data_IF_984008127405
#
_entry.id   IF_984008127405
#
_cell.length_a   1.000
_cell.length_b   1.000
_cell.length_c   1.000
_cell.angle_alpha   90.00
_cell.angle_beta   90.00
_cell.angle_gamma   90.00
#
_symmetry.space_group_name_H-M   'P 1'
#
loop_
_entity.id
_entity.type
_entity.pdbx_description
1 polymer ?
#
# COMPACT_ATOMS: atom_id res chain seq x y z
N UNK A 1 -15.61 14.65 -14.54
CA UNK A 1 -14.48 14.09 -13.76
C UNK A 1 -13.97 14.85 -12.36
N UNK A 2 -14.07 14.40 -11.07
CA UNK A 2 -14.09 15.41 -10.13
C UNK A 2 -12.52 15.29 -9.37
N UNK A 3 -11.67 16.19 -9.46
CA UNK A 3 -10.26 15.96 -9.04
C UNK A 3 -9.72 16.60 -7.89
N UNK A 4 -8.62 15.89 -6.75
CA UNK A 4 -8.86 16.36 -5.55
C UNK A 4 -7.34 17.53 -5.75
N UNK A 5 -7.88 18.54 -5.28
CA UNK A 5 -7.19 19.70 -5.05
C UNK A 5 -5.78 19.73 -4.64
N UNK A 6 -5.45 18.85 -3.36
CA UNK A 6 -4.28 18.16 -2.20
C UNK A 6 -3.46 17.28 -3.20
N UNK A 7 -3.80 16.05 -4.09
CA UNK A 7 -3.02 15.06 -4.47
C UNK A 7 -3.69 14.88 -5.84
N UNK A 8 -4.38 15.48 -6.67
CA UNK A 8 -4.31 15.84 -7.87
C UNK A 8 -5.26 14.08 -8.34
N UNK A 9 -5.71 13.32 -7.69
CA UNK A 9 -6.48 11.73 -7.67
C UNK A 9 -8.08 12.65 -8.67
N UNK A 10 -8.15 11.44 -9.57
CA UNK A 10 -9.39 11.88 -10.13
C UNK A 10 -10.35 11.16 -9.78
N UNK A 11 -11.73 11.44 -9.47
CA UNK A 11 -13.05 10.69 -9.31
C UNK A 11 -13.74 10.51 -10.29
N UNK A 12 -15.18 9.90 -10.29
CA UNK A 12 -15.81 9.84 -11.92
C UNK A 12 -17.03 10.39 -11.21
N UNK A 13 -16.96 9.64 -9.62
CA UNK A 13 -18.44 10.90 -8.88
C UNK A 13 -18.00 11.72 -7.69
N UNK A 14 -18.45 12.19 -7.60
CA UNK A 14 -18.69 13.71 -6.32
C UNK A 14 -18.36 12.84 -4.57
N UNK A 15 -19.46 12.04 -5.08
CA UNK A 15 -19.25 11.28 -3.02
C UNK A 15 -17.67 10.58 -3.09
N UNK A 16 -17.51 10.12 -4.11
CA UNK A 16 -16.29 9.35 -4.42
C UNK A 16 -15.22 10.43 -3.86
N UNK A 17 -15.05 11.53 -4.54
CA UNK A 17 -13.83 12.46 -4.45
C UNK A 17 -13.90 12.92 -2.39
N UNK A 18 -15.66 13.44 -2.86
CA UNK A 18 -15.23 14.17 -0.50
C UNK A 18 -15.05 12.27 0.38
N UNK A 19 -15.69 11.35 -0.19
CA UNK A 19 -15.11 10.19 0.61
C UNK A 19 -13.39 10.63 0.80
N UNK A 20 -12.90 10.12 -0.68
CA UNK A 20 -11.16 10.29 -0.45
C UNK A 20 -11.32 11.83 0.25
N UNK A 21 -11.40 12.71 0.23
CA UNK A 21 -11.28 13.65 1.09
C UNK A 21 -11.02 13.60 2.36
N UNK A 22 -11.84 12.86 3.10
CA UNK A 22 -12.51 12.46 4.33
C UNK A 22 -11.61 11.43 5.12
N UNK A 23 -11.37 10.39 3.88
CA UNK A 23 -11.04 9.38 4.87
C UNK A 23 -9.43 9.19 4.27
N UNK A 24 -8.99 9.74 3.43
CA UNK A 24 -7.98 9.18 2.59
C UNK A 24 -6.60 10.63 2.40
N UNK A 25 -6.88 11.71 2.10
CA UNK A 25 -6.44 12.92 1.66
C UNK A 25 -5.88 13.35 3.02
N UNK A 26 -4.69 13.79 2.70
CA UNK A 26 -3.59 14.41 3.69
C UNK A 26 -3.66 13.56 5.16
N UNK A 27 -4.15 12.17 4.75
CA UNK A 27 -3.38 11.43 5.70
C UNK A 27 -2.63 10.57 5.48
N UNK A 28 -1.54 11.08 7.00
CA UNK A 28 -0.28 10.04 6.45
C UNK A 28 0.21 8.76 6.89
N UNK A 29 1.12 8.53 6.02
CA UNK A 29 1.80 6.92 6.34
C UNK A 29 1.80 6.86 7.27
N UNK A 30 1.21 6.31 8.42
CA UNK A 30 1.65 5.86 9.65
C UNK A 30 2.10 4.45 10.14
N UNK A 31 1.81 3.46 8.94
CA UNK A 31 2.02 2.12 9.16
C UNK A 31 3.59 1.91 8.22
N UNK A 32 4.25 1.65 9.19
CA UNK A 32 5.81 0.92 8.39
C UNK A 32 5.96 -0.67 8.16
N UNK A 33 6.18 -1.10 7.24
CA UNK A 33 6.53 -2.77 6.95
C UNK A 33 8.01 -2.07 7.40
N UNK A 34 8.81 -3.25 8.52
CA UNK A 34 9.90 -3.54 9.54
C UNK A 34 11.14 -3.64 8.33
N UNK A 35 10.09 -4.91 7.51
CA UNK A 35 11.38 -5.53 6.08
C UNK A 35 12.16 -4.58 4.95
N UNK A 36 11.31 -3.82 4.91
CA UNK A 36 11.63 -2.83 3.50
C UNK A 36 11.39 -1.13 3.33
N UNK A 37 10.76 -0.47 5.06
CA UNK A 37 10.37 0.66 4.99
C UNK A 37 9.40 1.34 4.42
N UNK A 38 8.65 0.38 3.22
CA UNK A 38 7.61 0.74 2.88
C UNK A 38 6.19 1.44 4.01
N UNK A 39 5.76 2.50 3.66
CA UNK A 39 4.73 2.96 4.48
C UNK A 39 3.77 3.15 3.64
N UNK A 40 2.97 2.94 4.40
CA UNK A 40 0.65 1.94 4.08
C UNK A 40 -0.20 3.69 5.07
N UNK A 41 -0.98 3.91 4.58
CA UNK A 41 -2.09 4.57 5.04
C UNK A 41 -2.89 3.61 6.08
N UNK A 42 -2.85 2.02 6.01
CA UNK A 42 -3.96 1.54 6.49
C UNK A 42 -3.15 0.41 7.31
N UNK A 43 -3.34 -0.14 7.80
CA UNK A 43 -2.91 -1.61 8.66
C UNK A 43 -3.25 -2.40 7.90
N UNK A 44 -4.75 -2.92 7.34
CA UNK A 44 -4.52 -3.34 6.45
C UNK A 44 -4.21 -3.96 4.44
N UNK A 45 -3.83 -2.62 4.76
CA UNK A 45 -2.61 -2.75 3.25
C UNK A 45 -1.74 -2.97 3.85
N UNK A 46 -1.12 -2.78 5.01
CA UNK A 46 0.50 -3.05 5.36
C UNK A 46 0.37 -4.82 5.54
N UNK A 47 -0.78 -5.00 5.99
CA UNK A 47 -0.96 -6.61 6.25
C UNK A 47 -0.95 -7.47 5.02
N UNK A 48 -1.72 -6.57 4.18
CA UNK A 48 -1.88 -7.72 2.62
C UNK A 48 -0.03 -7.74 2.06
N UNK A 49 0.61 -6.50 1.91
CA UNK A 49 1.93 -6.45 1.48
C UNK A 49 2.78 -6.93 2.08
N UNK A 50 2.69 -7.51 3.40
CA UNK A 50 3.23 -8.92 4.12
C UNK A 50 3.44 -9.86 3.58
N UNK A 51 2.17 -10.36 2.89
CA UNK A 51 2.23 -11.42 2.45
C UNK A 51 3.33 -11.42 0.86
N UNK A 52 4.02 -10.49 0.13
CA UNK A 52 5.04 -10.34 -0.68
C UNK A 52 5.86 -10.75 0.10
N UNK A 53 6.30 -10.21 0.95
CA UNK A 53 7.54 -10.42 1.21
C UNK A 53 7.76 -12.35 1.53
N UNK A 54 6.59 -12.80 1.98
CA UNK A 54 6.67 -14.10 2.54
C UNK A 54 6.53 -15.03 1.13
N UNK A 55 6.35 -14.84 -0.11
CA UNK A 55 6.05 -15.20 -1.13
C UNK A 55 7.71 -15.18 -1.68
N UNK A 56 8.42 -13.77 -1.98
CA UNK A 56 9.74 -13.82 -2.29
C UNK A 56 10.46 -14.32 -1.40
N UNK A 57 10.46 -14.86 -0.06
CA UNK A 57 11.32 -15.47 0.58
C UNK A 57 11.33 -17.38 0.25
N UNK A 58 10.33 -17.36 -0.01
CA UNK A 58 9.75 -18.65 -0.44
C UNK A 58 10.80 -19.10 -1.64
N UNK A 59 10.49 -18.03 -2.66
CA UNK A 59 11.62 -17.91 -3.70
C UNK A 59 13.03 -17.89 -3.47
N UNK A 60 13.36 -16.99 -2.59
CA UNK A 60 15.48 -17.49 -2.06
C UNK A 60 15.42 -18.60 -1.83
N UNK A 61 14.81 -19.53 -1.27
CA UNK A 61 14.50 -20.31 0.03
C UNK A 61 14.82 -21.61 -1.06
N UNK A 62 14.29 -21.49 -2.14
CA UNK A 62 13.86 -22.32 -3.29
C UNK A 62 15.06 -22.66 -4.23
N UNK A 63 15.90 -21.14 -4.25
CA UNK A 63 16.77 -20.88 -5.67
C UNK A 63 18.47 -21.51 -4.62
N UNK A 64 18.17 -21.15 -3.14
CA UNK A 64 19.50 -22.07 -2.22
C UNK A 64 19.45 -23.32 -2.28
N UNK A 65 18.20 -23.93 -2.47
CA UNK A 65 18.32 -25.39 -2.48
C UNK A 65 18.50 -26.48 -3.49
N UNK A 66 19.10 -25.35 -4.96
CA UNK A 66 19.31 -25.87 -6.15
C UNK A 66 20.49 -26.20 -6.45
N UNK A 67 21.30 -25.45 -5.73
CA UNK A 67 23.22 -25.28 -5.21
C UNK A 67 23.83 -26.61 -4.33
N UNK A 68 22.92 -27.53 -3.89
CA UNK A 68 23.50 -28.84 -2.81
C UNK A 68 23.67 -29.92 -3.99
#
# INVERSE_FOLDING_TARGET
MFPCDTCNRQYRRIISLQRHKRLECGKEAKFECMMCHAKFKHKHSLLRHYNVHMFHMRESLADEENIA
#
